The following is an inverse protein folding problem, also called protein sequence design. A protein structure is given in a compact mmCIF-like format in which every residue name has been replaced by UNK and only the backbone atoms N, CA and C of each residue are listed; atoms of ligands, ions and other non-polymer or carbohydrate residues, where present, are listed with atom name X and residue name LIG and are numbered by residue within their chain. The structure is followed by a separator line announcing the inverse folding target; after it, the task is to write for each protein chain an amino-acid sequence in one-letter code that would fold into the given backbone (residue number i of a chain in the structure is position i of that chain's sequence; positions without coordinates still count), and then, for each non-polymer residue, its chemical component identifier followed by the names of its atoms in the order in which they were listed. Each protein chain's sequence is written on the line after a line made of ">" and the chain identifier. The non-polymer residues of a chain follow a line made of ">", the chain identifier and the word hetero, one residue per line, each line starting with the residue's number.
data_IF_955627084821
#
_entry.id   IF_955627084821
#
_cell.length_a   1.000
_cell.length_b   1.000
_cell.length_c   1.000
_cell.angle_alpha   90.00
_cell.angle_beta   90.00
_cell.angle_gamma   90.00
#
_symmetry.space_group_name_H-M   'P 1'
#
loop_
_entity.id
_entity.type
_entity.pdbx_description
1 polymer ?
#
# COMPACT_ATOMS: atom_id res chain seq x y z
N UNK A 1 -8.84 -1.97 -17.99
CA UNK A 1 -9.85 -2.35 -16.72
C UNK A 1 -11.16 -2.60 -16.84
N UNK A 2 -11.20 -3.88 -15.88
CA UNK A 2 -13.02 -4.31 -16.24
C UNK A 2 -14.15 -3.69 -16.12
N UNK A 3 -15.02 -3.48 -17.28
CA UNK A 3 -15.61 -2.24 -17.83
C UNK A 3 -17.03 -2.31 -17.10
N UNK A 4 -17.23 -3.15 -16.22
CA UNK A 4 -18.41 -3.25 -14.95
C UNK A 4 -17.64 -2.99 -13.44
N UNK A 5 -16.40 -2.48 -13.06
CA UNK A 5 -15.82 -2.49 -12.04
C UNK A 5 -17.17 -1.97 -10.52
N UNK A 6 -17.18 -0.88 -11.29
CA UNK A 6 -18.39 0.23 -10.23
C UNK A 6 -19.82 -0.62 -9.88
N UNK A 7 -20.45 -1.86 -10.86
CA UNK A 7 -21.33 -2.72 -10.64
C UNK A 7 -20.51 -3.94 -9.78
N UNK A 8 -19.82 -4.27 -10.00
CA UNK A 8 -18.83 -5.38 -9.26
C UNK A 8 -18.38 -4.84 -7.66
N UNK A 9 -17.91 -3.94 -7.69
CA UNK A 9 -17.76 -3.10 -6.29
C UNK A 9 -19.58 -3.28 -5.29
N UNK A 10 -20.34 -2.72 -6.24
CA UNK A 10 -21.42 -2.35 -5.44
C UNK A 10 -22.36 -4.01 -5.09
N UNK A 11 -22.23 -4.76 -6.08
CA UNK A 11 -22.21 -5.71 -5.34
C UNK A 11 -22.05 -6.70 -4.69
N UNK A 12 -20.42 -6.58 -3.71
CA UNK A 12 -19.64 -6.76 -3.22
C UNK A 12 -20.01 -6.28 -1.84
N UNK A 13 -19.96 -4.72 -1.81
CA UNK A 13 -20.53 -3.91 -0.69
C UNK A 13 -22.21 -4.35 -0.36
N UNK A 14 -22.91 -4.77 -1.16
CA UNK A 14 -24.67 -5.16 -0.76
C UNK A 14 -24.30 -6.43 -0.02
N UNK A 15 -23.12 -7.78 -0.16
CA UNK A 15 -23.03 -8.75 0.35
C UNK A 15 -21.81 -8.24 1.97
N UNK A 16 -21.93 -7.05 1.93
CA UNK A 16 -20.97 -6.46 3.50
C UNK A 16 -19.63 -7.25 2.83
N UNK A 17 -18.90 -7.07 1.78
CA UNK A 17 -18.03 -7.33 1.18
C UNK A 17 -16.81 -5.96 0.97
N UNK A 18 -15.74 -6.01 2.08
CA UNK A 18 -14.35 -4.56 1.52
C UNK A 18 -14.28 -5.11 0.27
N UNK A 19 -13.88 -3.90 -0.30
CA UNK A 19 -13.47 -3.40 -1.84
C UNK A 19 -12.06 -3.27 -1.63
N UNK A 20 -11.19 -3.94 -1.92
CA UNK A 20 -9.41 -3.51 -2.35
C UNK A 20 -9.68 -3.53 -4.04
N UNK A 21 -9.52 -2.06 -4.43
CA UNK A 21 -8.76 -2.28 -5.67
C UNK A 21 -7.37 -1.97 -6.23
N UNK A 22 -6.64 -2.49 -6.53
CA UNK A 22 -5.08 -2.33 -7.05
C UNK A 22 -5.29 -1.82 -8.43
N UNK A 23 -4.16 -1.13 -9.24
CA UNK A 23 -4.31 -0.47 -10.63
C UNK A 23 -2.62 -0.49 -10.90
N UNK A 24 -2.78 -0.19 -12.32
CA UNK A 24 -0.97 0.05 -12.36
C UNK A 24 -1.54 1.46 -12.88
N UNK A 25 -1.81 1.98 -12.76
CA UNK A 25 -2.43 3.62 -13.10
C UNK A 25 -2.64 4.16 -14.65
N UNK A 26 -3.34 3.00 -15.32
CA UNK A 26 -3.29 3.26 -16.77
C UNK A 26 -4.62 3.74 -17.29
N UNK A 27 -5.65 3.75 -16.88
CA UNK A 27 -6.96 4.24 -17.23
C UNK A 27 -6.91 5.50 -16.15
N UNK A 28 -6.87 6.66 -16.47
CA UNK A 28 -7.92 7.77 -15.15
C UNK A 28 -9.15 8.18 -15.75
N UNK A 29 -9.90 8.11 -16.24
CA UNK A 29 -11.24 8.07 -16.79
C UNK A 29 -12.06 7.14 -16.27
N UNK A 30 -11.21 6.11 -15.59
CA UNK A 30 -11.84 4.99 -15.16
C UNK A 30 -11.82 5.29 -13.44
N UNK A 31 -11.00 5.60 -13.14
CA UNK A 31 -10.25 6.26 -11.34
C UNK A 31 -10.94 7.42 -11.48
N UNK A 32 -11.68 8.53 -12.13
CA UNK A 32 -12.19 9.32 -12.34
C UNK A 32 -13.92 8.97 -12.03
N UNK A 33 -13.99 8.28 -12.96
CA UNK A 33 -15.55 7.69 -12.74
C UNK A 33 -15.94 6.42 -11.46
N UNK A 34 -14.29 5.87 -10.47
CA UNK A 34 -15.04 4.91 -9.83
C UNK A 34 -15.36 5.28 -8.44
N UNK A 35 -16.52 4.53 -8.27
CA UNK A 35 -17.50 4.96 -7.20
C UNK A 35 -16.57 4.49 -6.09
N UNK A 36 -17.03 5.11 -4.52
CA UNK A 36 -16.46 5.36 -3.30
C UNK A 36 -16.48 3.65 -3.25
N UNK A 37 -14.71 2.89 -2.66
CA UNK A 37 -13.99 1.46 -1.98
C UNK A 37 -13.95 1.83 -1.12
N UNK A 38 -13.64 0.78 -0.36
CA UNK A 38 -13.20 0.66 0.85
C UNK A 38 -11.96 0.95 0.65
N UNK A 39 -10.69 0.74 -0.15
CA UNK A 39 -9.54 1.31 -0.31
C UNK A 39 -8.80 0.63 -1.98
N UNK A 40 -8.50 1.80 -2.49
CA UNK A 40 -7.39 1.98 -3.49
C UNK A 40 -6.44 2.38 -3.62
N UNK A 41 -5.33 1.84 -4.28
CA UNK A 41 -4.03 0.93 -4.51
C UNK A 41 -3.87 1.50 -5.96
N UNK A 42 -2.44 2.40 -6.09
CA UNK A 42 -2.14 2.66 -7.23
C UNK A 42 -0.83 1.92 -6.83
N UNK A 43 -0.29 1.08 -7.60
CA UNK A 43 0.84 0.47 -7.48
C UNK A 43 1.85 1.40 -8.64
N UNK A 44 3.04 1.91 -7.82
CA UNK A 44 4.04 2.79 -7.94
C UNK A 44 5.79 1.70 -8.06
N UNK A 45 5.61 1.46 -8.88
CA UNK A 45 6.64 0.19 -9.52
C UNK A 45 8.22 0.84 -9.71
N UNK A 46 8.13 2.15 -10.08
CA UNK A 46 9.46 3.28 -10.26
C UNK A 46 8.63 4.58 -10.51
N UNK A 47 9.74 5.44 -9.90
CA UNK A 47 9.48 6.94 -9.95
C UNK A 47 10.01 7.95 -11.13
N UNK A 48 10.24 7.09 -12.19
CA UNK A 48 10.54 8.07 -13.69
C UNK A 48 10.07 7.46 -14.77
N UNK A 49 9.91 8.00 -15.92
CA UNK A 49 9.46 7.53 -17.36
C UNK A 49 10.14 5.89 -17.64
N UNK A 50 11.78 6.65 -17.42
CA UNK A 50 12.46 5.41 -18.09
C UNK A 50 12.29 3.85 -17.10
N UNK A 51 12.18 4.11 -16.04
CA UNK A 51 12.80 2.92 -14.87
C UNK A 51 10.79 2.63 -14.60
N UNK A 52 10.00 3.07 -15.02
CA UNK A 52 8.97 2.45 -14.75
C UNK A 52 8.50 1.64 -16.08
N UNK A 53 9.30 2.41 -17.59
CA UNK A 53 9.13 1.60 -18.73
C UNK A 53 9.94 0.29 -18.73
N UNK A 54 11.25 0.19 -17.58
CA UNK A 54 11.70 -1.31 -17.58
C UNK A 54 11.21 -2.23 -17.10
N UNK A 55 10.73 -1.33 -15.54
CA UNK A 55 9.94 -2.31 -14.61
C UNK A 55 8.63 -3.05 -15.36
N UNK A 56 7.79 -2.07 -15.68
CA UNK A 56 6.34 -2.60 -16.44
C UNK A 56 6.19 -3.18 -18.00
N UNK A 57 7.43 -2.66 -18.94
CA UNK A 57 6.80 -2.86 -19.78
C UNK A 57 5.66 -2.94 -20.61
N UNK A 58 5.41 -0.88 -20.40
CA UNK A 58 3.53 -0.82 -20.76
C UNK A 58 3.09 -1.22 -21.82
N UNK A 59 1.94 -1.30 -22.51
CA UNK A 59 1.54 -1.54 -23.90
C UNK A 59 1.26 -0.24 -24.57
N UNK A 60 0.48 1.16 -23.75
CA UNK A 60 0.35 2.24 -24.00
C UNK A 60 1.96 3.01 -24.27
N UNK A 61 1.85 4.09 -25.66
CA UNK A 61 2.59 4.94 -25.55
C UNK A 61 2.86 6.05 -24.77
N UNK A 62 1.24 6.55 -24.17
CA UNK A 62 1.32 7.39 -23.51
C UNK A 62 1.54 6.66 -22.25
N UNK A 63 2.31 5.96 -21.24
CA UNK A 63 1.79 5.70 -20.27
C UNK A 63 2.41 6.35 -19.35
N UNK A 64 3.36 7.22 -19.35
CA UNK A 64 3.67 7.88 -18.32
C UNK A 64 2.38 9.06 -18.03
N UNK A 65 2.29 9.44 -19.18
CA UNK A 65 1.54 10.58 -19.38
C UNK A 65 0.20 10.06 -18.22
N UNK A 66 -0.43 8.61 -18.72
CA UNK A 66 -1.96 8.52 -18.16
C UNK A 66 -1.60 8.13 -16.83
N UNK A 67 -0.38 7.25 -16.45
CA UNK A 67 0.45 7.64 -15.10
C UNK A 67 0.38 8.71 -14.07
N UNK A 68 0.77 9.49 -14.48
CA UNK A 68 0.68 10.61 -13.87
C UNK A 68 -0.80 11.53 -13.75
N UNK A 69 -1.50 11.39 -14.97
CA UNK A 69 -2.83 11.68 -14.42
C UNK A 69 -3.74 10.68 -13.92
N UNK A 70 -3.97 9.31 -13.66
CA UNK A 70 -4.12 8.35 -12.82
C UNK A 70 -3.96 9.31 -11.09
N UNK A 71 -2.49 9.62 -10.86
CA UNK A 71 -2.13 10.23 -9.68
C UNK A 71 -3.10 11.56 -9.04
N UNK A 72 -3.13 12.31 -10.13
CA UNK A 72 -3.74 13.57 -9.99
C UNK A 72 -5.28 13.35 -10.18
N UNK A 73 -6.12 12.24 -10.48
CA UNK A 73 -7.51 11.59 -10.41
C UNK A 73 -7.63 10.94 -8.89
N UNK A 74 -6.72 10.63 -8.61
CA UNK A 74 -6.45 9.83 -6.85
C UNK A 74 -7.03 10.95 -5.86
N UNK A 75 -6.29 11.76 -6.01
CA UNK A 75 -6.28 13.62 -4.81
C UNK A 75 -7.30 13.66 -4.71
N UNK A 76 -8.75 13.55 -5.82
CA UNK A 76 -9.60 13.68 -5.91
C UNK A 76 -10.86 12.73 -5.17
N UNK A 77 -10.17 11.52 -5.11
CA UNK A 77 -10.91 10.84 -4.29
C UNK A 77 -11.35 10.94 -2.88
N UNK A 78 -12.29 10.70 -2.54
CA UNK A 78 -12.96 10.78 -1.22
C UNK A 78 -12.52 9.41 -0.39
N UNK A 79 -12.98 8.48 -0.94
CA UNK A 79 -12.75 6.86 -0.22
C UNK A 79 -10.61 7.44 0.03
N UNK A 80 -10.46 5.99 0.95
CA UNK A 80 -8.88 5.99 0.68
C UNK A 80 -7.90 5.67 -0.21
N UNK A 81 -7.35 6.18 -0.36
CA UNK A 81 -6.20 6.47 -1.34
C UNK A 81 -4.34 5.59 -1.10
N UNK A 82 -3.91 4.66 -1.49
CA UNK A 82 -3.11 3.64 -1.53
C UNK A 82 -1.73 4.30 -2.39
N UNK A 83 -0.79 4.45 -2.05
CA UNK A 83 0.44 4.12 -3.31
C UNK A 83 1.36 2.88 -2.88
N UNK A 84 1.10 1.76 -2.88
CA UNK A 84 2.38 0.99 -2.90
C UNK A 84 3.04 0.52 -4.23
N UNK A 85 4.38 0.60 -3.09
CA UNK A 85 5.80 0.99 -4.17
C UNK A 85 6.48 -0.97 -3.45
N UNK A 86 6.82 -1.19 -4.75
CA UNK A 86 7.85 -2.40 -4.40
C UNK A 86 9.11 -2.37 -4.19
N UNK A 87 9.84 -1.94 -3.35
CA UNK A 87 11.20 -2.09 -3.47
C UNK A 87 11.93 -2.74 -4.15
N UNK A 88 13.09 -2.87 -4.83
CA UNK A 88 13.93 -3.43 -5.45
C UNK A 88 15.29 -2.93 -5.39
N UNK A 89 16.06 -3.72 -4.43
CA UNK A 89 17.76 -3.05 -4.24
C UNK A 89 18.09 -3.17 -5.97
N UNK A 90 18.59 -2.22 -6.00
CA UNK A 90 19.49 -1.62 -7.49
C UNK A 90 18.36 -1.38 -8.42
N UNK A 91 17.22 -1.06 -8.57
CA UNK A 91 16.30 -1.03 -9.34
C UNK A 91 15.98 0.60 -8.87
N UNK A 92 14.95 0.84 -7.73
CA UNK A 92 14.37 1.48 -7.51
C UNK A 92 14.68 2.53 -5.92
N UNK A 93 15.52 2.09 -5.40
CA UNK A 93 15.58 2.82 -3.65
C UNK A 93 16.23 3.82 -3.89
N UNK A 94 16.98 4.63 -5.40
CA UNK A 94 17.72 5.57 -5.40
C UNK A 94 17.00 6.90 -5.74
N UNK A 95 15.73 6.36 -5.86
CA UNK A 95 14.72 7.66 -6.95
C UNK A 95 14.35 8.02 -5.89
N UNK A 96 14.41 8.37 -4.68
CA UNK A 96 13.89 8.79 -3.39
C UNK A 96 13.04 10.59 -3.93
N UNK A 97 13.96 11.36 -4.71
CA UNK A 97 13.42 12.46 -4.76
C UNK A 97 12.08 12.35 -6.14
N UNK A 98 12.37 11.62 -6.42
CA UNK A 98 11.02 11.27 -7.88
C UNK A 98 10.52 10.85 -7.18
N UNK A 99 10.14 9.78 -5.92
CA UNK A 99 9.17 9.25 -5.57
C UNK A 99 8.49 10.58 -4.59
N UNK A 100 9.12 11.32 -3.96
CA UNK A 100 8.85 12.59 -3.49
C UNK A 100 7.82 13.51 -4.17
N UNK A 101 7.88 13.64 -5.43
CA UNK A 101 7.40 14.12 -6.63
C UNK A 101 6.14 13.66 -6.97
N UNK A 102 6.02 12.42 -6.93
CA UNK A 102 4.87 11.48 -7.61
C UNK A 102 3.63 11.47 -6.19
N UNK A 103 4.70 11.40 -4.84
CA UNK A 103 3.62 11.66 -3.58
C UNK A 103 2.59 12.86 -3.72
N UNK A 104 3.69 14.14 -4.07
CA UNK A 104 3.06 15.45 -4.18
C UNK A 104 2.42 15.62 -5.21
N UNK A 105 2.41 14.88 -6.05
CA UNK A 105 1.04 14.86 -7.04
C UNK A 105 -0.18 14.58 -6.66
N UNK A 106 -0.44 13.49 -6.38
CA UNK A 106 -1.46 12.56 -6.28
C UNK A 106 -2.24 12.94 -4.14
N UNK A 107 -1.14 13.38 -3.60
CA UNK A 107 -1.35 13.36 -2.23
C UNK A 107 -2.20 12.02 -1.78
N UNK A 108 -1.71 11.09 -1.97
CA UNK A 108 -2.22 9.68 -1.27
C UNK A 108 -2.38 9.82 0.36
N UNK A 109 -3.55 8.72 0.98
CA UNK A 109 -3.79 8.96 2.00
C UNK A 109 -2.97 7.72 2.98
N UNK A 110 -2.40 7.15 2.25
CA UNK A 110 -1.48 5.88 2.44
C UNK A 110 -0.20 5.66 1.89
N UNK A 111 1.28 5.02 1.96
CA UNK A 111 1.98 4.86 1.10
C UNK A 111 2.40 3.51 1.65
N UNK A 112 2.08 2.70 1.32
CA UNK A 112 2.81 1.23 1.61
C UNK A 112 4.08 0.51 1.29
N UNK A 113 4.68 0.63 1.75
CA UNK A 113 6.59 0.41 0.84
C UNK A 113 6.63 -0.98 1.50
N UNK A 114 7.20 -1.59 0.47
CA UNK A 114 7.40 -3.48 0.66
C UNK A 114 8.25 -4.00 -0.03
N UNK A 115 9.10 -4.30 0.31
CA UNK A 115 10.41 -5.45 0.02
C UNK A 115 9.75 -5.87 -1.37
N UNK A 116 10.46 -6.39 -2.39
CA UNK A 116 9.90 -7.12 -3.23
C UNK A 116 10.22 -8.73 -2.54
N UNK A 117 9.48 -9.73 -2.87
CA UNK A 117 9.78 -11.45 -2.37
C UNK A 117 10.34 -12.06 -3.56
N UNK A 118 11.01 -12.30 -3.56
CA UNK A 118 11.95 -13.46 -4.23
C UNK A 118 10.91 -15.09 -4.99
N UNK A 119 10.36 -14.68 -5.82
CA UNK A 119 9.70 -16.30 -6.03
C UNK A 119 10.34 -17.16 -6.48
N UNK A 120 11.77 -17.21 -6.56
CA UNK A 120 12.30 -18.07 -7.63
C UNK A 120 13.12 -17.50 -8.80
N UNK A 121 13.92 -18.20 -9.89
CA UNK A 121 13.97 -17.83 -11.15
C UNK A 121 13.18 -18.35 -12.33
N UNK A 122 13.11 -17.19 -12.86
CA UNK A 122 12.38 -17.48 -14.20
C UNK A 122 13.36 -16.80 -15.53
N UNK A 123 12.47 -17.01 -16.31
CA UNK A 123 13.52 -16.97 -17.71
C UNK A 123 13.37 -15.23 -17.86
N UNK A 124 12.33 -14.75 -17.63
CA UNK A 124 11.61 -13.08 -17.73
C UNK A 124 12.46 -12.41 -16.56
N UNK A 125 12.99 -13.05 -15.71
CA UNK A 125 13.54 -11.89 -14.57
C UNK A 125 14.91 -12.50 -14.12
N UNK A 126 15.70 -11.51 -13.92
CA UNK A 126 17.35 -11.44 -13.28
C UNK A 126 16.85 -10.93 -11.89
N UNK A 127 15.84 -11.16 -11.15
CA UNK A 127 16.15 -10.78 -9.99
C UNK A 127 16.62 -11.93 -9.05
N UNK A 128 17.27 -11.83 -8.06
CA UNK A 128 18.18 -12.22 -6.95
C UNK A 128 17.87 -12.09 -5.33
N UNK A 129 18.20 -13.16 -5.06
CA UNK A 129 17.79 -12.85 -2.66
C UNK A 129 18.34 -11.51 -2.87
N UNK A 130 19.81 -11.05 -3.91
CA UNK A 130 20.88 -9.98 -3.44
C UNK A 130 20.00 -8.81 -3.55
N UNK A 131 18.73 -8.95 -4.39
CA UNK A 131 18.03 -7.63 -4.58
C UNK A 131 16.66 -7.36 -3.93
N UNK A 132 16.44 -8.28 -2.64
CA UNK A 132 15.96 -8.15 -1.83
C UNK A 132 15.95 -6.97 -0.68
N UNK A 133 15.19 -5.98 -0.27
CA UNK A 133 15.97 -5.31 0.66
C UNK A 133 15.60 -6.03 2.24
N UNK A 134 16.27 -5.57 3.18
CA UNK A 134 16.12 -6.14 4.04
C UNK A 134 14.69 -5.04 5.14
N UNK A 135 14.70 -5.56 6.01
CA UNK A 135 13.55 -4.67 6.86
C UNK A 135 14.03 -3.12 6.86
N UNK A 136 15.15 -3.48 7.90
CA UNK A 136 16.07 -2.23 7.95
C UNK A 136 16.17 -0.96 7.43
N UNK A 137 16.22 -1.37 6.08
CA UNK A 137 16.62 -0.70 4.34
C UNK A 137 15.34 -0.23 3.77
N UNK A 138 14.50 -1.04 4.52
CA UNK A 138 12.58 -0.25 4.06
C UNK A 138 12.74 0.69 5.03
N UNK A 139 12.66 0.38 6.04
CA UNK A 139 12.37 1.52 7.51
C UNK A 139 13.56 2.95 6.87
N UNK A 140 14.85 2.73 7.02
CA UNK A 140 15.71 3.65 6.19
C UNK A 140 14.82 4.54 5.02
N UNK A 141 14.69 3.92 4.10
CA UNK A 141 14.40 4.40 2.78
C UNK A 141 12.90 5.26 3.54
N UNK A 142 11.63 4.49 4.15
CA UNK A 142 10.68 5.41 4.18
C UNK A 142 10.90 6.65 5.18
N UNK A 143 12.04 6.43 6.28
CA UNK A 143 12.16 7.59 7.00
C UNK A 143 13.26 8.51 6.21
N UNK A 144 13.76 8.61 5.30
CA UNK A 144 14.66 9.29 4.25
C UNK A 144 13.29 9.61 3.16
N UNK A 145 12.40 9.26 2.64
CA UNK A 145 11.21 9.55 1.94
C UNK A 145 10.29 11.04 2.95
N UNK A 146 9.93 10.38 4.15
CA UNK A 146 9.39 10.85 4.51
C UNK A 146 9.86 12.74 4.84
N UNK A 147 11.46 12.37 4.95
CA UNK A 147 12.16 13.90 5.06
C UNK A 147 12.25 14.68 3.81
N UNK A 148 11.43 14.35 2.71
CA UNK A 148 11.65 14.73 1.53
C UNK A 148 10.06 15.23 0.83
N UNK A 149 9.08 14.36 1.37
CA UNK A 149 7.71 14.52 1.16
C UNK A 149 7.21 16.29 1.89
N UNK A 150 6.10 16.68 1.63
CA UNK A 150 6.11 17.64 2.62
C UNK A 150 5.43 17.10 4.00
N UNK A 151 5.85 18.10 5.20
CA UNK A 151 5.70 17.35 6.13
C UNK A 151 4.22 16.85 7.01
N UNK A 152 3.59 16.49 6.12
CA UNK A 152 2.20 16.42 6.09
C UNK A 152 2.17 14.74 6.69
N UNK A 153 3.25 13.46 6.16
CA UNK A 153 3.92 12.39 5.95
C UNK A 153 4.50 11.76 7.47
N UNK A 154 4.36 11.08 7.75
CA UNK A 154 4.82 10.19 9.39
C UNK A 154 4.87 8.55 8.95
N UNK A 155 5.87 8.02 9.52
CA UNK A 155 5.81 6.50 9.74
C UNK A 155 4.47 6.23 10.97
N UNK A 156 3.34 5.36 10.56
CA UNK A 156 2.39 5.19 10.77
C UNK A 156 2.32 3.37 12.01
N UNK A 157 3.05 2.58 10.97
CA UNK A 157 3.00 1.44 10.97
C UNK A 157 3.80 0.59 10.44
N UNK A 158 4.40 -0.98 10.56
CA UNK A 158 5.05 -1.66 10.00
C UNK A 158 4.69 -3.02 10.25
N UNK A 159 5.44 -4.06 9.07
CA UNK A 159 5.26 -5.36 9.37
C UNK A 159 6.87 -6.16 8.88
N UNK A 160 7.11 -6.52 10.31
CA UNK A 160 8.27 -6.67 9.71
C UNK A 160 8.85 -8.24 9.13
N UNK A 161 7.74 -9.25 8.82
CA UNK A 161 7.86 -10.60 8.38
C UNK A 161 7.81 -9.67 6.60
N UNK A 162 6.41 -9.07 6.54
CA UNK A 162 6.08 -8.97 5.10
C UNK A 162 7.06 -7.63 4.61
N UNK A 163 7.96 -7.36 5.32
CA UNK A 163 8.94 -6.36 4.91
C UNK A 163 8.02 -5.12 4.69
N UNK A 164 7.30 -4.62 5.35
CA UNK A 164 6.87 -3.66 5.09
C UNK A 164 6.63 -2.64 5.99
N UNK A 165 6.65 -1.24 5.47
CA UNK A 165 6.52 -0.15 6.70
C UNK A 165 5.26 0.75 5.71
N UNK A 166 4.23 0.85 6.63
CA UNK A 166 2.82 2.11 6.22
C UNK A 166 3.18 3.80 6.94
N UNK A 167 3.84 4.31 5.57
CA UNK A 167 3.47 5.97 5.80
C UNK A 167 2.08 6.71 5.93
N UNK A 168 1.80 7.43 6.41
CA UNK A 168 0.22 7.76 6.75
C UNK A 168 0.42 9.54 6.74
N UNK A 169 -0.80 10.07 5.71
CA UNK A 169 -0.50 11.26 6.24
C UNK A 169 -0.94 11.66 8.08
N UNK A 170 -0.68 12.26 8.42
CA UNK A 170 -0.23 12.68 9.93
C UNK A 170 -2.33 13.81 10.35
N UNK A 171 -3.26 13.34 9.54
CA UNK A 171 -4.30 13.88 9.09
C UNK A 171 -5.15 12.33 10.13
N UNK A 172 -4.37 11.25 9.89
CA UNK A 172 -4.75 10.23 10.41
C UNK A 172 -4.10 9.76 11.72
N UNK A 173 -3.29 10.58 12.63
CA UNK A 173 -3.01 10.99 14.19
C UNK A 173 -3.41 11.88 14.74
N UNK A 174 -4.35 11.42 15.88
CA UNK A 174 -5.55 12.39 16.30
C UNK A 174 -4.75 12.14 17.87
N UNK A 175 -4.13 13.62 18.61
CA UNK A 175 -4.03 13.51 20.01
C UNK A 175 -2.49 12.46 19.65
N UNK A 176 -1.97 12.12 19.06
CA UNK A 176 -0.40 11.01 18.51
C UNK A 176 -1.20 9.88 18.75
N UNK A 177 -2.50 9.46 18.70
CA UNK A 177 -2.81 8.27 18.07
C UNK A 177 -3.24 8.00 16.82
N UNK A 178 -2.67 6.92 15.87
CA UNK A 178 -2.96 6.77 14.91
C UNK A 178 -4.29 5.99 14.58
N UNK A 179 -4.79 6.56 13.23
CA UNK A 179 -6.40 5.83 13.13
C UNK A 179 -6.17 5.47 11.68
N UNK A 180 -5.36 4.19 11.51
CA UNK A 180 -5.14 3.60 10.16
C UNK A 180 -5.93 2.68 9.81
N UNK A 181 -6.19 1.96 10.80
CA UNK A 181 -7.24 0.67 10.45
C UNK A 181 -8.47 1.28 9.88
N UNK A 182 -9.33 0.23 9.52
CA UNK A 182 -10.41 0.36 9.07
C UNK A 182 -11.42 -0.19 9.98
N UNK A 183 -12.56 0.96 9.92
CA UNK A 183 -13.83 0.89 10.19
C UNK A 183 -15.01 0.18 9.41
N UNK A 184 -14.86 -1.25 9.01
CA UNK A 184 -15.66 -1.79 8.58
C UNK A 184 -17.29 -1.65 8.44
N UNK A 185 -17.62 -1.56 9.86
CA UNK A 185 -19.31 -1.63 9.88
C UNK A 185 -19.19 -0.31 9.67
N UNK A 186 -18.91 1.15 9.53
CA UNK A 186 -19.01 2.52 9.21
C UNK A 186 -18.73 2.48 8.08
N UNK A 187 -17.33 2.07 7.12
CA UNK A 187 -17.49 1.69 5.99
C UNK A 187 -18.70 1.37 5.32
N UNK A 188 -19.20 0.62 5.69
CA UNK A 188 -20.77 -0.39 5.14
C UNK A 188 -21.98 0.56 5.11
N UNK A 189 -22.02 0.85 6.28
CA UNK A 189 -23.19 2.51 6.85
C UNK A 189 -23.35 2.95 5.69
N UNK A 190 -21.80 3.93 5.52
CA UNK A 190 -21.28 5.26 4.43
C UNK A 190 -21.57 4.84 2.96
N UNK A 191 -21.24 3.72 2.70
CA UNK A 191 -21.37 3.26 1.00
C UNK A 191 -22.70 2.41 1.16
N UNK A 192 -23.72 2.96 1.61
CA UNK A 192 -24.74 2.37 1.35
C UNK A 192 -25.78 3.70 1.73
N UNK A 193 -25.24 4.64 2.06
CA UNK A 193 -25.61 5.80 1.75
C UNK A 193 -25.63 6.11 0.54
N UNK A 194 -24.72 6.41 0.43
CA UNK A 194 -24.12 6.79 -0.73
C UNK A 194 -24.75 6.30 -1.88
N UNK A 195 -24.71 4.99 -1.84
CA UNK A 195 -25.73 4.29 -3.27
C UNK A 195 -27.31 4.40 -2.95
N UNK A 196 -27.84 4.98 -1.86
CA UNK A 196 -29.53 5.03 -1.83
C UNK A 196 -29.71 6.50 -2.29
N UNK A 197 -28.69 7.71 -1.78
CA UNK A 197 -29.15 9.45 -1.92
C UNK A 197 -28.04 9.92 -2.09
N UNK A 198 -26.58 9.35 -2.06
CA UNK A 198 -25.82 10.21 -3.01
C UNK A 198 -24.43 10.91 -2.35
N UNK A 199 -24.97 10.66 -0.35
CA UNK A 199 -24.52 11.34 0.45
C UNK A 199 -22.92 10.47 0.69
N UNK A 200 -22.14 11.72 -0.15
CA UNK A 200 -20.56 11.93 -0.07
C UNK A 200 -19.77 11.11 1.49
N UNK A 201 -18.39 10.66 1.53
CA UNK A 201 -17.93 11.05 2.76
C UNK A 201 -16.53 10.28 2.64
N UNK A 202 -15.68 10.51 3.29
CA UNK A 202 -14.13 10.55 3.04
C UNK A 202 -13.24 10.08 4.05
N UNK A 203 -11.84 8.97 3.57
CA UNK A 203 -11.61 8.38 4.02
C UNK A 203 -11.05 8.43 6.07
N UNK A 204 -11.45 9.25 6.50
CA UNK A 204 -11.51 10.24 7.86
C UNK A 204 -12.64 9.51 8.59
N UNK A 205 -13.93 9.69 7.96
CA UNK A 205 -15.33 8.73 7.82
C UNK A 205 -15.30 7.24 8.64
N UNK A 206 -14.08 6.86 8.20
CA UNK A 206 -14.61 5.13 8.85
C UNK A 206 -13.35 4.42 9.03
N UNK A 207 -12.00 5.36 10.16
CA UNK A 207 -10.84 4.66 10.61
C UNK A 207 -11.03 4.10 12.09
N UNK A 208 -10.31 3.50 12.26
CA UNK A 208 -10.27 3.10 13.92
C UNK A 208 -8.91 2.94 13.89
N UNK A 209 -8.87 3.13 15.54
CA UNK A 209 -7.66 2.98 16.03
C UNK A 209 -6.46 1.98 15.68
N UNK A 210 -5.20 2.53 15.59
CA UNK A 210 -4.21 1.28 14.78
C UNK A 210 -3.95 0.18 16.18
N UNK A 211 -3.74 -0.59 15.83
CA UNK A 211 -3.42 -1.37 17.29
C UNK A 211 -1.82 -1.18 17.50
N UNK A 212 -1.76 -1.23 18.74
CA UNK A 212 -0.38 -1.33 19.48
C UNK A 212 0.41 -2.08 19.27
N UNK A 213 0.59 -3.02 18.50
CA UNK A 213 1.07 -4.80 18.28
C UNK A 213 1.65 -3.60 16.70
N UNK A 214 0.61 -3.42 16.06
CA UNK A 214 1.40 -2.88 14.83
C UNK A 214 1.68 -1.43 14.43
N UNK A 215 1.58 -0.27 15.33
CA UNK A 215 2.39 0.57 15.56
C UNK A 215 3.99 0.63 15.15
N UNK A 216 4.30 1.74 14.27
CA UNK A 216 5.50 2.00 14.13
C UNK A 216 6.61 1.27 15.19
N UNK A 217 7.73 0.91 15.12
CA UNK A 217 8.42 0.44 16.52
C UNK A 217 7.61 -0.02 17.65
N UNK A 218 6.85 -0.89 17.83
CA UNK A 218 6.30 -1.82 18.46
C UNK A 218 7.04 -2.59 18.36
N UNK A 219 6.89 -3.60 19.92
CA UNK A 219 7.84 -4.76 20.00
C UNK A 219 7.81 -5.49 19.35
N UNK A 220 6.41 -5.42 19.34
CA UNK A 220 5.76 -6.88 18.14
C UNK A 220 6.10 -6.80 16.80
N UNK A 221 6.58 -5.54 16.03
CA UNK A 221 6.96 -5.27 15.01
C UNK A 221 5.90 -5.82 13.95
N UNK A 222 4.44 -5.30 14.13
CA UNK A 222 3.33 -5.51 13.36
C UNK A 222 2.50 -6.74 13.06
N UNK A 223 3.19 -7.72 14.47
CA UNK A 223 2.72 -9.15 14.40
C UNK A 223 1.57 -9.22 15.75
N UNK A 224 0.67 -9.84 15.45
CA UNK A 224 -0.88 -9.99 16.07
C UNK A 224 -0.24 -10.51 17.21
N UNK A 225 -0.12 -10.41 18.77
CA UNK A 225 -0.06 -11.35 19.61
C UNK A 225 -0.75 -12.35 20.15
N UNK A 226 -2.11 -12.15 18.98
CA UNK A 226 -2.84 -13.47 19.18
C UNK A 226 -2.83 -14.44 17.99
N UNK A 227 -1.69 -14.52 17.14
CA UNK A 227 -1.78 -15.34 16.43
C UNK A 227 -0.30 -16.26 16.86
N UNK A 228 -0.73 -17.39 16.57
CA UNK A 228 0.07 -18.88 16.62
C UNK A 228 0.80 -18.78 15.39
N UNK A 229 2.31 -19.68 15.69
CA UNK A 229 3.51 -19.26 14.67
C UNK A 229 3.83 -20.08 14.37
N UNK A 230 4.10 -21.10 12.93
CA UNK A 230 4.51 -22.49 12.76
C UNK A 230 5.48 -22.10 11.61
N UNK A 231 6.61 -23.24 11.97
CA UNK A 231 7.62 -23.37 10.78
C UNK A 231 7.41 -24.34 10.42
N UNK A 232 8.15 -25.12 9.52
CA UNK A 232 8.28 -26.26 8.62
C UNK A 232 9.90 -26.48 9.24
N UNK A 233 10.18 -27.43 10.28
CA UNK A 233 11.55 -27.88 10.39
C UNK A 233 12.41 -28.83 8.78
N UNK A 234 13.28 -29.08 9.03
CA UNK A 234 14.17 -29.69 8.04
C UNK A 234 13.74 -31.11 7.61
N UNK A 235 12.76 -31.68 8.47
CA UNK A 235 12.19 -32.70 8.57
C UNK A 235 11.25 -32.63 8.69
N UNK A 236 10.58 -31.75 7.69
CA UNK A 236 8.98 -31.65 7.06
C UNK A 236 7.69 -30.99 8.05
N UNK A 237 8.25 -31.37 9.72
CA UNK A 237 7.43 -31.17 10.56
C UNK A 237 7.00 -30.00 10.68
N UNK A 238 5.69 -29.31 10.63
CA UNK A 238 5.16 -28.20 11.36
C UNK A 238 5.50 -28.09 12.72
N UNK A 239 5.85 -27.29 13.17
CA UNK A 239 6.13 -26.83 14.63
C UNK A 239 5.75 -24.85 14.75
N UNK A 240 5.29 -25.02 16.17
CA UNK A 240 4.58 -23.65 16.73
C UNK A 240 6.06 -23.30 17.44
N UNK A 241 6.84 -22.13 17.30
CA UNK A 241 7.68 -21.43 17.87
C UNK A 241 7.33 -19.81 18.30
N UNK A 242 8.04 -19.22 19.48
CA UNK A 242 7.73 -18.16 19.16
C UNK A 242 9.25 -17.03 18.30
N UNK A 243 8.39 -16.46 17.36
CA UNK A 243 9.34 -15.65 16.27
C UNK A 243 10.03 -14.56 17.10
N UNK A 244 11.75 -14.68 16.57
CA UNK A 244 12.71 -13.58 17.30
C UNK A 244 13.05 -12.94 15.82
N UNK A 245 12.45 -11.79 15.64
CA UNK A 245 13.10 -11.25 14.21
C UNK A 245 14.47 -11.81 13.58
N UNK A 246 15.00 -12.40 12.69
CA UNK A 246 16.15 -12.87 12.27
C UNK A 246 16.53 -11.66 11.57
N UNK A 247 17.69 -11.21 11.34
CA UNK A 247 18.56 -9.88 10.64
C UNK A 247 18.05 -10.74 9.13
N UNK A 248 17.65 -11.66 8.59
CA UNK A 248 17.01 -12.44 7.34
C UNK A 248 15.84 -11.92 7.20
N UNK A 249 15.64 -10.56 6.50
CA UNK A 249 14.35 -10.23 5.89
C UNK A 249 13.28 -11.22 5.48
N UNK A 250 13.57 -12.82 5.07
CA UNK A 250 13.24 -14.03 4.81
C UNK A 250 12.92 -14.35 5.97
N UNK A 251 11.79 -14.85 6.64
CA UNK A 251 11.46 -16.03 7.78
C UNK A 251 12.04 -17.45 7.35
#
# INVERSE_FOLDING_TARGET
>A
MYPQINEFCKQLHNRHISSFLVTNAQFPEKIAALDPITQLYVSVDAATKESLRAVDRPLFKDFWERFLACLEELKHKGQRTVYRLTLVKSYNMEELDNYAELINIGQPDFIEVKAVTYCGKSDGSDLTMKNVPWHEEVRGFCSALCDRVSGDYALASEHSHSNCVLIAKKKFCHDGVWHTWIDYERFHELVAKFYEDGTTFTADDYTAPTPSWALFDSKEQGFDPVETRFRRTKDGKVVEFQYQSTESGCG
#
